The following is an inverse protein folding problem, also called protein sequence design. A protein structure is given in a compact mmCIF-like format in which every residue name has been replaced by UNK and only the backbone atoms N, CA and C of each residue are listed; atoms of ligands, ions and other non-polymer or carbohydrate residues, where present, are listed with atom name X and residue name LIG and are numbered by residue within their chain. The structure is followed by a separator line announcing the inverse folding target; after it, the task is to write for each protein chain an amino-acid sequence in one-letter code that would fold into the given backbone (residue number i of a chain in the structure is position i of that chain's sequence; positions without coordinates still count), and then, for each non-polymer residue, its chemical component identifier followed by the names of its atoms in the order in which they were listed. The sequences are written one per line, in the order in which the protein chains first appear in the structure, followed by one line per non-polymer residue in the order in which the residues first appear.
data_IF_397121655049
#
_entry.id   IF_397121655049
#
_cell.length_a   1.000
_cell.length_b   1.000
_cell.length_c   1.000
_cell.angle_alpha   90.00
_cell.angle_beta   90.00
_cell.angle_gamma   90.00
#
_symmetry.space_group_name_H-M   'P 1'
#
loop_
_entity.id
_entity.type
_entity.pdbx_description
1 polymer ?
#
# COMPACT_ATOMS: atom_id res chain seq x y z
N UNK A 1 -0.19 17.82 -31.06
CA UNK A 1 -1.75 17.64 -30.50
C UNK A 1 -1.73 15.73 -31.04
N UNK A 2 -2.15 15.61 -32.16
CA UNK A 2 -2.38 14.81 -32.79
C UNK A 2 -1.34 13.45 -32.47
N UNK A 3 0.22 13.87 -32.40
CA UNK A 3 1.33 12.79 -32.01
C UNK A 3 0.91 11.94 -30.54
N UNK A 4 0.54 13.16 -29.35
CA UNK A 4 0.10 12.78 -28.49
C UNK A 4 -1.36 12.00 -28.18
N UNK A 5 -1.98 12.04 -28.93
CA UNK A 5 -3.30 11.72 -28.80
C UNK A 5 -2.86 9.68 -29.38
N UNK A 6 -2.36 9.79 -30.42
CA UNK A 6 -1.37 8.71 -30.91
C UNK A 6 -0.64 7.52 -30.39
N UNK A 7 0.19 8.44 -29.39
CA UNK A 7 1.02 7.79 -28.03
C UNK A 7 0.12 7.62 -27.09
N UNK A 8 -1.14 8.16 -26.83
CA UNK A 8 -1.78 7.64 -25.90
C UNK A 8 -2.34 6.31 -25.87
N UNK A 9 -2.99 6.70 -27.25
CA UNK A 9 -4.41 5.39 -27.69
C UNK A 9 -3.81 4.12 -28.20
N UNK A 10 -2.10 3.96 -28.15
CA UNK A 10 -0.81 2.61 -28.51
C UNK A 10 -0.73 2.61 -26.79
N UNK A 11 -0.36 3.09 -25.64
CA UNK A 11 -0.18 2.94 -24.62
C UNK A 11 -1.52 2.16 -23.93
N UNK A 12 -2.77 2.84 -24.04
CA UNK A 12 -3.74 1.99 -24.31
C UNK A 12 -4.48 0.65 -24.72
N UNK A 13 -4.13 0.93 -25.88
CA UNK A 13 -4.14 -0.66 -26.67
C UNK A 13 -3.53 -1.61 -26.19
N UNK A 14 -2.21 -1.04 -26.10
CA UNK A 14 -1.12 -2.34 -25.29
C UNK A 14 -1.45 -2.86 -23.82
N UNK A 15 -2.25 -1.72 -22.92
CA UNK A 15 -2.91 -1.99 -21.56
C UNK A 15 -4.00 -3.10 -21.36
N UNK A 16 -4.46 -2.85 -22.91
CA UNK A 16 -6.01 -4.08 -22.68
C UNK A 16 -5.18 -5.30 -23.76
N UNK A 17 -4.83 -5.74 -24.26
CA UNK A 17 -3.92 -6.31 -24.90
C UNK A 17 -3.33 -7.24 -24.14
N UNK A 18 -2.37 -6.74 -22.99
CA UNK A 18 -1.21 -7.35 -21.92
C UNK A 18 -2.79 -7.80 -20.70
N UNK A 19 -3.91 -7.33 -20.86
CA UNK A 19 -4.65 -7.41 -19.98
C UNK A 19 -4.52 -7.13 -18.67
N UNK A 20 -3.93 -6.12 -18.63
CA UNK A 20 -3.53 -5.74 -16.87
C UNK A 20 -4.71 -5.41 -16.16
N UNK A 21 -5.93 -5.19 -16.51
CA UNK A 21 -7.20 -5.16 -15.20
C UNK A 21 -7.44 -6.26 -14.78
N UNK A 22 -6.96 -7.57 -15.10
CA UNK A 22 -7.02 -8.34 -14.78
C UNK A 22 -6.23 -8.98 -13.77
N UNK A 23 -4.36 -8.46 -13.91
CA UNK A 23 -3.55 -8.25 -13.01
C UNK A 23 -4.14 -7.39 -11.72
N UNK A 24 -4.05 -6.51 -11.77
CA UNK A 24 -5.02 -5.12 -11.04
C UNK A 24 -5.98 -5.89 -10.43
N UNK A 25 -6.92 -6.61 -10.59
CA UNK A 25 -7.67 -7.23 -9.72
C UNK A 25 -7.44 -8.01 -9.23
N UNK A 26 -6.33 -9.14 -9.34
CA UNK A 26 -5.51 -10.28 -8.70
C UNK A 26 -5.09 -9.57 -7.41
N UNK A 27 -4.22 -8.11 -8.24
CA UNK A 27 -3.15 -7.66 -7.20
C UNK A 27 -3.76 -7.09 -5.83
N UNK A 28 -4.80 -6.20 -5.70
CA UNK A 28 -5.76 -5.86 -5.01
C UNK A 28 -6.58 -6.55 -3.99
N UNK A 29 -7.29 -7.99 -4.71
CA UNK A 29 -7.65 -8.66 -4.08
C UNK A 29 -6.77 -9.38 -2.58
N UNK A 30 -5.41 -9.51 -3.54
CA UNK A 30 -4.58 -10.12 -2.17
C UNK A 30 -3.77 -9.20 -1.27
N UNK A 31 -3.78 -8.09 -1.79
CA UNK A 31 -4.12 -7.34 -0.85
C UNK A 31 -4.66 -6.94 0.30
N UNK A 32 -6.28 -6.66 0.04
CA UNK A 32 -7.33 -7.21 0.77
C UNK A 32 -7.25 -7.73 1.48
N UNK A 33 -6.80 -9.18 1.00
CA UNK A 33 -6.99 -10.24 1.92
C UNK A 33 -5.87 -10.80 2.86
N UNK A 34 -4.96 -9.63 3.01
CA UNK A 34 -3.21 -10.17 3.54
C UNK A 34 -3.75 -8.75 4.77
N UNK A 35 -4.58 -8.27 4.33
CA UNK A 35 -4.62 -6.53 5.43
C UNK A 35 -5.08 -7.38 6.71
N UNK A 36 -6.21 -8.06 7.01
CA UNK A 36 -6.15 -8.46 8.20
C UNK A 36 -5.46 -9.66 8.96
N UNK A 37 -4.71 -10.49 8.11
CA UNK A 37 -3.59 -11.08 8.78
C UNK A 37 -2.61 -10.42 9.28
N UNK A 38 -2.58 -9.11 8.45
CA UNK A 38 -1.36 -8.18 8.78
C UNK A 38 -1.25 -7.40 10.24
N UNK A 39 -2.86 -6.80 10.00
CA UNK A 39 -2.88 -6.14 11.27
C UNK A 39 -3.14 -6.53 12.51
N UNK A 40 -3.74 -8.49 12.31
CA UNK A 40 -2.86 -9.13 13.50
C UNK A 40 -2.05 -9.46 14.01
N UNK A 41 -1.00 -9.17 12.90
CA UNK A 41 0.28 -9.78 13.21
C UNK A 41 0.85 -8.19 13.74
N UNK A 42 0.44 -7.18 13.26
CA UNK A 42 1.26 -5.78 13.84
C UNK A 42 0.47 -5.30 15.53
N UNK A 43 -0.41 -6.41 15.50
CA UNK A 43 -1.11 -6.06 16.95
C UNK A 43 -0.57 -6.99 17.95
N UNK A 44 -0.03 -8.03 17.36
CA UNK A 44 0.46 -9.13 18.16
C UNK A 44 1.69 -8.73 18.09
N UNK A 45 2.58 -7.93 17.56
CA UNK A 45 4.08 -7.95 17.65
C UNK A 45 4.05 -6.44 18.78
N UNK A 46 2.99 -5.31 18.75
CA UNK A 46 3.50 -4.46 20.15
C UNK A 46 2.99 -4.86 21.45
N UNK A 47 2.10 -5.94 21.79
CA UNK A 47 2.19 -6.80 22.89
C UNK A 47 3.18 -7.34 23.04
N UNK A 48 4.24 -7.56 22.20
CA UNK A 48 5.69 -7.89 22.65
C UNK A 48 6.84 -6.96 23.17
N UNK A 49 6.17 -5.81 22.80
CA UNK A 49 6.94 -4.59 23.86
C UNK A 49 6.90 -4.79 25.10
N UNK A 50 8.23 -4.55 25.87
CA UNK A 50 8.00 -4.44 27.33
C UNK A 50 7.54 -3.27 27.68
N UNK A 51 6.67 -3.10 27.99
CA UNK A 51 6.29 -1.81 29.21
C UNK A 51 5.12 -1.30 28.69
N UNK A 52 4.37 -2.14 27.55
CA UNK A 52 2.65 -1.57 27.12
C UNK A 52 1.60 -2.59 27.80
N UNK A 53 1.26 -1.55 28.46
CA UNK A 53 -0.71 -2.90 29.11
C UNK A 53 -0.80 -3.33 28.51
N UNK A 54 -1.76 -3.88 28.11
CA UNK A 54 -3.03 -4.64 27.32
C UNK A 54 -3.99 -3.24 27.38
N UNK A 55 -4.27 -2.93 28.55
CA UNK A 55 -4.92 -1.61 28.65
C UNK A 55 -4.95 -0.60 27.59
N UNK A 56 -3.68 -0.04 27.76
CA UNK A 56 -2.74 0.90 26.68
C UNK A 56 -2.71 0.73 25.41
N UNK A 57 -2.68 -0.64 24.90
CA UNK A 57 -2.19 -1.05 23.55
C UNK A 57 -3.68 -1.22 23.41
N UNK A 58 -5.11 -1.42 23.74
CA UNK A 58 -6.18 -1.65 22.97
C UNK A 58 -6.74 -0.11 22.97
N UNK A 59 -6.58 1.15 23.73
CA UNK A 59 -6.63 1.70 23.67
C UNK A 59 -5.91 2.74 22.20
N UNK A 60 -4.73 2.24 22.38
CA UNK A 60 -3.95 2.78 20.96
C UNK A 60 -4.78 2.12 20.05
N UNK A 61 -4.35 0.52 19.92
CA UNK A 61 -5.58 -0.18 18.91
C UNK A 61 -6.76 0.89 18.38
N UNK A 62 -7.94 1.19 19.22
CA UNK A 62 -8.84 1.60 19.19
C UNK A 62 -8.88 3.24 18.80
N UNK A 63 -7.37 3.85 19.00
CA UNK A 63 -7.77 5.62 18.26
C UNK A 63 -7.45 5.54 16.81
N UNK A 64 -6.94 4.22 16.40
CA UNK A 64 -6.08 4.01 14.97
C UNK A 64 -7.40 3.72 14.32
N UNK A 65 -8.11 3.29 14.99
CA UNK A 65 -9.43 2.42 14.13
C UNK A 65 -10.72 3.42 14.03
N UNK A 66 -11.44 3.76 12.75
CA UNK A 66 -12.30 4.61 12.47
C UNK A 66 -13.37 4.41 13.37
N UNK A 67 -14.48 4.62 14.21
CA UNK A 67 -15.65 4.64 14.87
C UNK A 67 -16.44 3.39 14.40
N UNK A 68 -16.74 3.38 13.02
CA UNK A 68 -17.61 2.08 12.27
C UNK A 68 -16.90 0.37 12.66
N UNK A 69 -15.03 0.58 12.76
CA UNK A 69 -14.96 -0.60 12.85
C UNK A 69 -14.20 -0.98 14.59
N UNK A 70 -14.59 0.20 15.56
CA UNK A 70 -14.13 -0.30 16.58
C UNK A 70 -14.68 -1.45 17.03
N UNK A 71 -15.95 -1.98 17.08
CA UNK A 71 -16.16 -3.42 17.40
C UNK A 71 -15.98 -4.36 16.77
N UNK A 72 -15.64 -4.48 15.60
CA UNK A 72 -14.59 -5.62 14.75
C UNK A 72 -13.80 -5.75 15.41
N UNK A 73 -12.88 -4.48 15.47
CA UNK A 73 -11.28 -4.56 16.18
C UNK A 73 -11.13 -4.64 17.83
N UNK A 74 -11.87 -4.36 18.14
CA UNK A 74 -11.94 -4.73 19.65
C UNK A 74 -12.22 -6.48 20.05
N UNK A 75 -12.98 -6.92 18.82
CA UNK A 75 -13.40 -8.65 19.26
C UNK A 75 -12.51 -9.10 18.92
N UNK A 76 -11.08 -8.37 17.54
CA UNK A 76 -10.09 -9.39 17.08
C UNK A 76 -9.02 -9.22 18.07
N UNK A 77 -8.91 -7.87 18.92
CA UNK A 77 -7.59 -7.81 19.18
C UNK A 77 -8.11 -8.08 21.16
N UNK A 78 -9.11 -8.66 21.22
CA UNK A 78 -9.86 -9.38 22.71
C UNK A 78 -9.81 -11.04 22.27
N UNK A 79 -10.13 -11.50 21.47
CA UNK A 79 -9.50 -12.50 20.66
C UNK A 79 -7.87 -12.99 21.27
N UNK A 80 -7.23 -11.98 20.45
CA UNK A 80 -5.82 -12.15 20.49
C UNK A 80 -5.13 -12.29 21.77
N UNK A 81 -5.91 -11.62 22.69
CA UNK A 81 -5.55 -11.35 24.16
C UNK A 81 -5.61 -12.36 25.28
N UNK A 82 -6.74 -12.79 24.75
CA UNK A 82 -7.25 -14.13 25.44
C UNK A 82 -6.53 -15.46 25.25
N UNK A 83 -6.09 -15.91 23.76
CA UNK A 83 -5.61 -16.84 22.93
C UNK A 83 -4.23 -17.08 23.39
N UNK A 84 -3.20 -18.20 23.18
CA UNK A 84 -2.08 -18.04 23.58
C UNK A 84 -1.13 -17.40 22.19
N UNK A 85 -0.30 -16.40 22.56
CA UNK A 85 0.36 -15.31 21.11
C UNK A 85 0.77 -16.08 20.31
N UNK A 86 1.65 -16.74 20.81
CA UNK A 86 2.41 -17.29 20.19
C UNK A 86 2.51 -18.51 18.56
N UNK A 87 0.80 -19.07 18.64
CA UNK A 87 0.37 -20.31 17.66
C UNK A 87 -0.50 -18.89 17.01
N UNK A 88 -0.96 -18.25 17.48
CA UNK A 88 -1.44 -17.12 16.49
C UNK A 88 -1.09 -16.51 15.59
N UNK A 89 0.21 -16.28 16.89
CA UNK A 89 1.48 -15.16 15.69
C UNK A 89 1.70 -16.08 14.28
N UNK A 90 2.07 -17.73 14.34
CA UNK A 90 2.86 -18.38 13.63
C UNK A 90 1.75 -18.85 12.21
N UNK A 91 0.12 -18.95 12.68
CA UNK A 91 -0.79 -18.96 11.70
C UNK A 91 -0.88 -17.22 10.96
N UNK A 92 -1.39 -16.88 11.80
CA UNK A 92 -1.16 -15.10 10.91
C UNK A 92 -0.20 -14.55 10.38
N UNK A 93 1.05 -14.57 10.80
CA UNK A 93 2.10 -14.18 9.82
C UNK A 93 2.17 -15.44 8.51
N UNK A 94 1.61 -16.49 8.61
CA UNK A 94 1.89 -17.25 7.51
C UNK A 94 0.77 -17.23 6.51
N UNK A 95 -0.25 -16.87 7.08
CA UNK A 95 -1.24 -16.35 5.86
C UNK A 95 -1.13 -15.34 5.87
N UNK A 96 -0.84 -14.12 6.29
CA UNK A 96 -0.29 -12.60 5.91
C UNK A 96 1.06 -12.89 4.72
N UNK A 97 2.16 -13.31 4.71
CA UNK A 97 3.25 -13.33 3.86
C UNK A 97 2.61 -14.40 2.75
N UNK A 98 1.73 -15.72 3.01
CA UNK A 98 1.26 -16.00 1.69
C UNK A 98 0.32 -15.15 0.73
N UNK A 99 -0.72 -14.68 1.49
CA UNK A 99 -1.73 -13.62 0.86
C UNK A 99 -0.70 -12.28 -0.14
N UNK A 100 0.03 -11.79 0.72
CA UNK A 100 0.70 -10.32 0.42
C UNK A 100 1.70 -11.05 -0.84
N UNK A 101 2.60 -12.12 -0.34
CA UNK A 101 3.47 -13.06 -1.71
C UNK A 101 2.59 -13.02 -2.86
N UNK A 102 1.17 -13.72 -2.43
CA UNK A 102 0.67 -13.84 -3.93
C UNK A 102 0.21 -12.10 -4.72
N UNK A 103 -0.18 -11.54 -3.72
CA UNK A 103 0.05 -9.87 -4.36
C UNK A 103 0.91 -9.57 -5.00
N UNK A 104 2.12 -9.56 -4.21
CA UNK A 104 3.67 -9.35 -5.17
C UNK A 104 3.61 -10.31 -6.14
N UNK A 105 3.43 -11.24 -6.56
CA UNK A 105 3.71 -12.07 -7.55
C UNK A 105 2.83 -11.77 -8.68
N UNK A 106 1.72 -11.51 -8.56
CA UNK A 106 0.99 -10.92 -9.52
C UNK A 106 1.91 -9.52 -9.76
N UNK A 107 1.64 -8.48 -8.76
CA UNK A 107 2.18 -7.51 -9.63
C UNK A 107 3.89 -7.83 -10.57
N UNK A 108 4.53 -8.70 -10.15
CA UNK A 108 5.76 -9.68 -10.95
C UNK A 108 5.33 -9.98 -12.22
N UNK A 109 4.31 -10.64 -12.29
CA UNK A 109 3.71 -11.03 -13.72
C UNK A 109 3.47 -10.14 -14.32
N UNK A 110 2.40 -9.37 -13.96
CA UNK A 110 2.42 -7.81 -14.91
C UNK A 110 3.08 -7.05 -15.19
N UNK A 111 3.89 -7.16 -14.64
CA UNK A 111 5.46 -6.15 -14.77
C UNK A 111 5.63 -6.99 -16.30
N UNK A 112 6.63 -8.21 -15.85
CA UNK A 112 6.97 -8.95 -16.59
C UNK A 112 5.91 -9.35 -18.12
N UNK A 113 5.07 -9.21 -18.10
CA UNK A 113 3.97 -9.02 -19.25
C UNK A 113 4.09 -7.95 -20.20
N UNK A 114 4.14 -6.80 -19.12
CA UNK A 114 4.24 -5.57 -19.90
C UNK A 114 5.58 -5.62 -20.88
N UNK A 115 6.87 -6.19 -20.71
CA UNK A 115 7.82 -6.01 -20.63
C UNK A 115 8.28 -7.28 -22.29
N UNK A 116 7.20 -7.58 -21.97
CA UNK A 116 7.08 -8.74 -23.33
C UNK A 116 8.05 -10.12 -23.31
N UNK A 117 9.06 -10.45 -22.33
CA UNK A 117 10.00 -11.20 -22.00
C UNK A 117 9.49 -12.14 -20.62
N UNK A 118 8.63 -12.88 -20.67
CA UNK A 118 8.21 -13.79 -19.04
C UNK A 118 9.17 -14.48 -19.13
N UNK A 119 10.67 -14.45 -18.84
CA UNK A 119 11.54 -15.71 -18.87
C UNK A 119 10.93 -16.77 -17.61
N UNK A 120 10.66 -17.84 -18.07
CA UNK A 120 10.16 -19.24 -17.40
C UNK A 120 11.63 -19.26 -16.09
N UNK A 121 11.85 -18.45 -15.36
CA UNK A 121 12.26 -18.86 -14.43
C UNK A 121 11.34 -19.13 -13.13
N UNK A 122 12.55 -20.64 -12.08
CA UNK A 122 11.74 -21.28 -11.30
C UNK A 122 10.18 -20.71 -10.13
N UNK A 123 9.12 -21.00 -10.83
CA UNK A 123 8.17 -20.47 -10.08
C UNK A 123 8.29 -20.45 -8.89
N UNK A 124 8.83 -20.90 -7.87
CA UNK A 124 9.67 -20.70 -6.11
C UNK A 124 10.68 -20.05 -6.36
N UNK A 125 12.10 -19.85 -7.26
CA UNK A 125 12.14 -18.50 -6.53
C UNK A 125 12.34 -17.11 -7.13
N UNK A 126 10.88 -16.94 -7.89
CA UNK A 126 10.49 -15.50 -8.38
C UNK A 126 9.22 -15.51 -6.83
N UNK A 127 8.89 -16.39 -6.37
CA UNK A 127 8.19 -15.94 -5.13
C UNK A 127 8.83 -16.37 -3.97
N UNK A 128 9.97 -16.32 -3.77
CA UNK A 128 11.16 -16.48 -2.43
C UNK A 128 11.21 -14.68 -2.61
N UNK A 129 11.56 -14.32 -3.82
CA UNK A 129 12.03 -12.93 -3.98
C UNK A 129 10.75 -12.16 -3.74
N UNK A 130 9.68 -12.34 -4.16
CA UNK A 130 8.07 -11.55 -3.85
C UNK A 130 8.22 -11.59 -2.53
N UNK A 131 8.15 -12.92 -1.51
CA UNK A 131 8.24 -12.66 0.08
C UNK A 131 8.99 -11.77 0.79
N UNK A 132 10.35 -11.93 0.06
CA UNK A 132 11.88 -10.79 0.55
C UNK A 132 10.93 -8.85 0.57
N UNK A 133 10.29 -8.98 -0.91
CA UNK A 133 9.62 -7.22 -1.40
C UNK A 133 8.69 -7.68 -0.83
N UNK A 134 7.73 -8.46 0.14
CA UNK A 134 6.89 -8.33 0.98
C UNK A 134 6.93 -7.68 2.02
N UNK A 135 8.04 -8.44 2.83
CA UNK A 135 8.67 -8.23 3.94
C UNK A 135 9.39 -6.76 4.21
N UNK A 136 10.10 -6.49 3.07
CA UNK A 136 10.36 -4.84 2.79
C UNK A 136 9.37 -4.08 2.84
N UNK A 137 8.13 -3.94 1.67
CA UNK A 137 6.87 -3.53 1.74
C UNK A 137 5.98 -3.38 3.32
N UNK A 138 5.80 -4.24 4.04
CA UNK A 138 5.62 -4.83 5.36
C UNK A 138 6.30 -3.68 6.16
N UNK A 139 7.81 -3.77 6.11
CA UNK A 139 8.55 -2.84 7.31
C UNK A 139 8.56 -1.58 6.57
N UNK A 140 8.59 -1.18 5.14
CA UNK A 140 8.37 0.40 4.95
C UNK A 140 6.85 0.85 5.55
N UNK A 141 5.94 -0.02 5.53
CA UNK A 141 4.59 0.13 6.11
C UNK A 141 4.85 0.77 7.47
N UNK A 142 5.38 -0.19 7.97
CA UNK A 142 5.23 0.13 9.53
C UNK A 142 6.33 1.43 9.81
N UNK A 143 7.83 1.51 9.35
CA UNK A 143 8.02 2.41 9.64
C UNK A 143 7.25 4.19 9.41
N UNK A 144 6.78 3.74 7.97
CA UNK A 144 5.71 5.02 7.54
C UNK A 144 4.84 4.56 8.39
N UNK A 145 3.66 4.04 9.23
CA UNK A 145 2.82 4.14 10.23
C UNK A 145 3.51 4.60 11.64
N UNK A 146 4.92 4.27 12.09
CA UNK A 146 5.46 4.67 12.80
C UNK A 146 5.82 6.43 13.01
N UNK A 147 6.01 6.84 11.75
CA UNK A 147 6.16 8.38 11.28
C UNK A 147 4.52 9.39 10.95
N UNK A 148 3.89 8.51 10.71
CA UNK A 148 2.60 8.75 10.37
C UNK A 148 1.79 9.30 11.64
N UNK A 149 1.70 7.74 12.32
CA UNK A 149 0.02 7.53 13.11
C UNK A 149 1.28 8.20 14.85
N UNK A 150 2.90 7.95 15.04
CA UNK A 150 3.57 8.94 16.12
C UNK A 150 3.99 9.51 15.17
N UNK A 151 3.74 10.48 14.55
CA UNK A 151 4.16 11.46 14.05
C UNK A 151 3.97 13.33 14.87
N UNK A 152 2.57 12.97 15.11
CA UNK A 152 2.24 13.43 16.17
C UNK A 152 2.40 13.42 17.73
N UNK A 153 2.41 12.35 17.94
CA UNK A 153 2.71 11.86 19.14
C UNK A 153 4.41 12.36 19.40
N UNK A 154 4.99 12.03 18.62
CA UNK A 154 6.75 12.43 18.96
C UNK A 154 6.71 13.84 18.20
N UNK A 155 5.88 14.27 17.65
CA UNK A 155 6.08 15.86 17.57
C UNK A 155 5.81 16.72 18.97
N UNK A 156 4.46 16.13 19.53
CA UNK A 156 4.00 16.80 20.74
C UNK A 156 5.91 16.08 22.07
N UNK A 157 5.87 15.17 22.05
CA UNK A 157 7.20 14.58 22.45
C UNK A 157 8.45 15.63 22.45
N UNK A 158 8.89 15.90 21.51
CA UNK A 158 9.94 16.97 21.09
C UNK A 158 9.50 18.37 21.27
N UNK A 159 8.09 18.57 21.32
CA UNK A 159 7.70 20.21 21.72
C UNK A 159 7.91 19.99 22.89
N UNK A 160 7.62 19.18 23.92
CA UNK A 160 7.71 19.21 25.45
C UNK A 160 9.27 18.65 25.90
N UNK A 161 9.95 17.93 25.19
CA UNK A 161 11.08 17.66 25.56
C UNK A 161 12.60 19.08 25.34
N UNK A 162 12.23 19.42 23.54
CA UNK A 162 13.08 19.82 22.77
C UNK A 162 12.72 21.37 22.71
N UNK A 163 12.28 22.47 23.03
CA UNK A 163 11.96 23.52 22.55
C UNK A 163 12.30 24.68 21.51
N UNK A 164 13.94 24.13 21.29
CA UNK A 164 14.41 24.74 20.42
C UNK A 164 14.07 24.17 19.03
N UNK A 165 13.67 22.58 18.91
CA UNK A 165 13.56 22.00 17.21
C UNK A 165 11.72 22.47 16.98
N UNK A 166 11.45 22.85 17.94
CA UNK A 166 9.71 22.87 17.48
C UNK A 166 9.54 23.67 16.37
N UNK A 167 10.25 24.82 16.13
CA UNK A 167 9.83 25.84 14.74
C UNK A 167 10.33 24.34 13.28
N UNK A 168 11.22 23.49 13.50
CA UNK A 168 11.74 22.68 12.38
C UNK A 168 10.81 21.44 12.23
N UNK A 169 9.99 21.27 13.36
CA UNK A 169 9.27 20.49 13.24
C UNK A 169 7.84 20.77 12.74
N UNK A 170 7.23 22.22 12.58
CA UNK A 170 6.42 22.55 11.80
C UNK A 170 6.57 22.67 10.32
N UNK A 171 7.91 23.22 10.01
CA UNK A 171 8.04 22.61 8.56
C UNK A 171 7.99 21.40 8.25
N UNK A 172 8.63 20.23 8.86
CA UNK A 172 8.17 19.03 8.78
C UNK A 172 6.72 18.44 8.30
N UNK A 173 6.15 18.97 8.78
CA UNK A 173 4.47 19.10 8.47
C UNK A 173 4.10 19.65 7.41
N UNK A 174 4.34 20.84 7.21
CA UNK A 174 3.75 21.34 6.02
C UNK A 174 4.76 20.64 4.23
N UNK A 175 6.00 19.74 4.93
CA UNK A 175 6.57 19.44 3.64
C UNK A 175 5.59 17.98 3.95
N UNK A 176 4.86 17.22 4.38
CA UNK A 176 4.35 15.85 4.64
C UNK A 176 3.81 15.43 3.49
N UNK A 177 3.31 16.18 2.91
CA UNK A 177 2.69 15.96 1.06
C UNK A 177 3.78 16.10 0.13
N UNK A 178 5.03 16.41 0.54
CA UNK A 178 6.42 15.85 -0.39
C UNK A 178 6.71 15.11 0.30
N UNK A 179 6.94 15.09 1.41
CA UNK A 179 7.63 13.47 2.31
C UNK A 179 6.91 12.21 1.51
N UNK A 180 5.20 12.49 1.82
CA UNK A 180 4.43 11.57 0.81
C UNK A 180 4.72 10.76 -0.48
N UNK A 181 5.04 11.91 -1.28
CA UNK A 181 4.93 12.07 -2.92
C UNK A 181 6.37 11.35 -2.79
N UNK A 182 7.68 11.76 -2.07
CA UNK A 182 8.54 11.10 -2.24
C UNK A 182 8.95 9.86 -2.06
N UNK A 183 8.51 9.47 -1.09
CA UNK A 183 8.19 7.74 -0.64
C UNK A 183 7.51 7.53 -1.02
N UNK A 184 6.25 7.80 -1.97
CA UNK A 184 5.65 7.10 -3.21
C UNK A 184 6.54 6.78 -4.73
N UNK A 185 6.91 8.04 -4.69
CA UNK A 185 7.98 7.73 -6.06
C UNK A 185 9.13 6.67 -5.85
N UNK A 186 9.97 7.00 -5.02
CA UNK A 186 10.93 5.71 -4.37
C UNK A 186 10.11 4.41 -4.35
N UNK A 187 9.10 3.79 -3.53
CA UNK A 187 8.35 2.99 -3.79
C UNK A 187 7.99 2.18 -5.69
N UNK A 188 7.63 2.96 -6.19
CA UNK A 188 7.29 2.70 -7.65
C UNK A 188 8.33 2.44 -7.97
N UNK A 189 9.16 3.90 -8.37
CA UNK A 189 10.80 3.49 -8.59
C UNK A 189 11.30 1.87 -8.40
N UNK A 190 11.17 1.74 -7.04
CA UNK A 190 11.90 0.52 -6.76
C UNK A 190 11.07 -0.61 -6.94
N UNK A 191 9.51 -0.46 -7.04
CA UNK A 191 8.89 -1.61 -7.82
C UNK A 191 9.45 -1.97 -9.67
N UNK A 192 8.57 -1.03 -10.17
CA UNK A 192 9.72 -1.09 -11.69
C UNK A 192 10.98 -1.31 -12.24
N UNK A 193 12.10 -1.42 -11.42
CA UNK A 193 13.86 -1.29 -11.11
C UNK A 193 14.14 -2.45 -10.52
N UNK A 194 12.98 -2.92 -9.40
CA UNK A 194 13.75 -4.41 -8.94
C UNK A 194 12.55 -5.40 -8.83
N UNK A 195 11.40 -5.23 -9.52
CA UNK A 195 10.36 -6.62 -9.01
C UNK A 195 10.39 -7.12 -10.46
N UNK A 196 10.56 -6.81 -11.85
CA UNK A 196 10.78 -7.37 -12.87
C UNK A 196 12.07 -8.25 -13.20
N UNK A 197 11.75 -9.07 -13.84
CA UNK A 197 13.14 -9.94 -14.09
C UNK A 197 13.93 -9.21 -14.65
N UNK A 198 13.30 -8.52 -15.79
CA UNK A 198 14.57 -7.43 -16.50
C UNK A 198 14.71 -6.26 -15.88
N UNK A 199 16.33 -6.07 -14.81
CA UNK A 199 15.98 -4.74 -14.55
C UNK A 199 16.20 -3.59 -14.86
N UNK A 200 15.25 -3.22 -15.06
CA UNK A 200 15.36 -1.56 -16.18
C UNK A 200 16.50 -0.27 -15.14
N UNK A 201 16.72 0.25 -16.22
CA UNK A 201 17.32 1.79 -15.51
C UNK A 201 16.42 2.72 -14.79
N UNK A 202 16.88 2.98 -13.67
CA UNK A 202 16.77 4.13 -13.07
C UNK A 202 15.94 5.31 -13.87
N UNK A 203 16.59 5.36 -14.93
CA UNK A 203 16.25 6.65 -15.99
C UNK A 203 15.04 6.25 -16.98
N UNK A 204 14.46 5.03 -17.67
CA UNK A 204 13.68 4.41 -17.59
C UNK A 204 12.66 4.48 -17.25
N UNK A 205 13.04 4.04 -15.93
CA UNK A 205 11.64 3.59 -14.58
C UNK A 205 10.86 5.26 -14.26
N UNK A 206 11.98 6.51 -14.16
CA UNK A 206 11.64 7.37 -13.38
C UNK A 206 9.93 8.05 -14.44
N UNK A 207 10.21 8.28 -15.64
CA UNK A 207 8.18 8.38 -16.15
C UNK A 207 7.47 8.26 -15.39
N UNK A 208 7.59 6.78 -15.52
CA UNK A 208 6.20 5.98 -15.06
C UNK A 208 6.27 6.16 -13.39
N UNK A 209 7.34 5.92 -12.64
CA UNK A 209 7.16 6.35 -11.47
C UNK A 209 6.59 7.26 -11.01
N UNK A 210 6.91 8.76 -12.17
CA UNK A 210 6.36 10.02 -11.60
C UNK A 210 4.43 9.76 -12.09
N UNK A 211 4.63 9.35 -13.14
CA UNK A 211 2.95 9.22 -13.55
C UNK A 211 1.94 8.50 -12.76
N UNK A 212 2.88 7.43 -11.86
CA UNK A 212 2.14 6.17 -11.05
C UNK A 212 1.84 7.02 -9.66
N UNK A 213 2.74 7.98 -8.98
CA UNK A 213 3.25 8.94 -8.15
C UNK A 213 1.85 9.62 -7.77
N UNK A 214 1.68 10.48 -8.88
CA UNK A 214 1.07 11.70 -9.37
C UNK A 214 -0.55 10.88 -9.70
N UNK A 215 -0.79 10.04 -10.49
CA UNK A 215 -1.85 9.13 -11.05
C UNK A 215 -2.56 9.02 -9.32
N UNK A 216 -1.87 7.85 -8.51
CA UNK A 216 -2.13 7.38 -7.07
C UNK A 216 -2.66 8.81 -6.34
N UNK A 217 -1.73 10.20 -6.24
CA UNK A 217 -2.18 10.98 -5.29
C UNK A 217 -3.74 11.55 -5.74
N UNK A 218 -3.48 12.14 -7.06
CA UNK A 218 -4.76 12.58 -7.75
C UNK A 218 -6.05 11.55 -7.42
N UNK A 219 -6.16 10.45 -7.83
CA UNK A 219 -6.93 9.74 -7.63
C UNK A 219 -7.67 9.79 -6.67
N UNK A 220 -6.22 9.07 -5.28
CA UNK A 220 -6.61 9.05 -3.83
C UNK A 220 -7.23 10.68 -3.58
N UNK A 221 -7.01 11.85 -3.69
CA UNK A 221 -7.45 13.11 -3.65
C UNK A 221 -9.26 13.04 -4.04
N UNK A 222 -9.55 12.61 -5.33
CA UNK A 222 -10.57 12.61 -5.79
C UNK A 222 -11.44 11.55 -5.07
N UNK A 223 -11.04 10.33 -4.74
CA UNK A 223 -11.64 9.63 -4.02
C UNK A 223 -11.61 9.89 -2.89
N UNK A 224 -11.24 10.96 -1.94
CA UNK A 224 -11.36 11.43 -0.98
C UNK A 224 -12.47 12.49 -0.81
N UNK A 225 -12.65 13.28 -2.08
CA UNK A 225 -13.49 14.31 -2.12
C UNK A 225 -14.72 13.67 -2.50
N UNK A 226 -15.12 12.67 -3.24
CA UNK A 226 -16.08 11.66 -3.62
C UNK A 226 -16.69 11.79 -2.03
N UNK A 227 -15.81 10.70 -1.31
CA UNK A 227 -17.05 10.67 0.06
C UNK A 227 -16.98 11.63 0.70
N UNK A 228 -16.47 12.66 0.89
CA UNK A 228 -16.80 14.40 1.48
C UNK A 228 -18.46 14.61 0.75
N UNK A 229 -17.96 14.42 -0.61
CA UNK A 229 -19.83 15.46 -1.40
C UNK A 229 -20.75 14.25 -1.18
N UNK A 230 -20.56 12.81 -1.41
CA UNK A 230 -21.45 12.32 -1.51
C UNK A 230 -22.19 11.67 -0.27
N UNK A 231 -21.72 12.25 0.82
CA UNK A 231 -22.15 11.99 2.40
C UNK A 231 -21.76 11.15 3.02
N UNK A 232 -20.31 10.61 3.18
CA UNK A 232 -20.07 9.24 3.88
C UNK A 232 -20.90 9.25 5.57
N UNK A 233 -21.70 9.84 5.73
CA UNK A 233 -22.96 9.80 6.50
C UNK A 233 -24.20 8.80 6.37
N UNK A 234 -24.16 9.09 5.53
CA UNK A 234 -25.67 8.14 4.97
C UNK A 234 -25.47 7.05 4.06
N UNK A 235 -24.02 6.37 3.53
CA UNK A 235 -23.69 5.62 3.08
C UNK A 235 -23.53 4.50 4.03
N UNK A 236 -22.93 5.18 5.14
CA UNK A 236 -22.80 4.13 6.32
C UNK A 236 -23.89 3.74 6.97
N UNK A 237 -25.52 4.19 6.92
CA UNK A 237 -26.57 4.00 7.30
C UNK A 237 -26.97 2.68 6.46
N UNK A 238 -27.07 2.38 5.54
CA UNK A 238 -27.91 1.34 4.43
C UNK A 238 -26.99 0.05 4.03
N UNK A 239 -25.05 0.12 3.81
CA UNK A 239 -25.02 -0.63 3.61
C UNK A 239 -23.57 -0.71 4.71
N UNK A 240 -23.04 0.24 5.42
CA UNK A 240 -22.42 0.04 6.65
C UNK A 240 -20.46 -0.19 6.40
N UNK A 241 -20.02 -0.87 7.27
CA UNK A 241 -18.66 -1.38 7.27
C UNK A 241 -18.64 -1.90 5.64
N UNK A 242 -19.16 -2.88 5.05
CA UNK A 242 -19.23 -3.52 3.71
C UNK A 242 -19.56 -2.69 2.60
N UNK A 243 -19.96 -2.01 2.63
CA UNK A 243 -19.53 -0.45 1.70
C UNK A 243 -18.10 0.06 1.45
N UNK A 244 -17.64 0.16 2.73
CA UNK A 244 -16.90 1.01 2.69
C UNK A 244 -15.21 -0.44 2.18
N UNK A 245 -15.43 -1.41 2.27
CA UNK A 245 -14.71 -2.67 2.48
C UNK A 245 -14.91 -3.01 0.11
N UNK A 246 -16.06 -2.55 -0.16
CA UNK A 246 -16.08 -2.61 -1.41
C UNK A 246 -15.68 -1.64 -2.27
N UNK A 247 -15.63 -0.29 -1.51
CA UNK A 247 -15.08 0.90 -2.28
C UNK A 247 -13.60 0.97 -1.72
N UNK A 248 -12.91 0.42 -1.19
CA UNK A 248 -11.52 -0.05 -0.76
C UNK A 248 -11.10 -0.20 -1.69
N UNK A 249 -12.08 -1.78 -2.05
CA UNK A 249 -11.28 -2.76 -2.79
C UNK A 249 -11.18 -2.15 -4.38
N UNK A 250 -12.57 -1.11 -4.89
CA UNK A 250 -12.50 -0.39 -6.22
C UNK A 250 -11.30 0.78 -6.32
N UNK A 251 -11.12 1.40 -4.96
CA UNK A 251 -10.14 2.15 -4.82
C UNK A 251 -8.51 2.06 -5.08
N UNK A 252 -7.95 0.62 -4.63
CA UNK A 252 -6.94 -0.15 -4.35
C UNK A 252 -6.68 -0.87 -6.11
N UNK A 253 -8.12 -1.45 -6.62
CA UNK A 253 -8.21 -1.96 -8.00
C UNK A 253 -7.66 -0.89 -9.10
N UNK A 254 -7.76 0.55 -9.06
CA UNK A 254 -7.36 1.80 -9.60
C UNK A 254 -6.37 2.24 -9.86
N UNK A 255 -6.26 2.15 -8.30
CA UNK A 255 -4.57 2.39 -7.86
C UNK A 255 -3.91 1.57 -8.65
N UNK A 256 -3.99 0.22 -8.93
CA UNK A 256 -3.12 -0.90 -9.31
C UNK A 256 -3.24 -0.56 -10.71
N UNK A 257 -3.94 -0.54 -11.40
CA UNK A 257 -4.32 -0.02 -13.19
C UNK A 257 -3.09 1.21 -13.46
N UNK A 258 -3.11 2.07 -12.42
CA UNK A 258 -2.31 3.34 -12.82
C UNK A 258 -1.04 3.18 -12.62
N UNK A 259 -0.43 1.79 -11.60
CA UNK A 259 0.82 1.03 -11.65
C UNK A 259 1.27 0.51 -12.22
N UNK A 260 0.18 -0.25 -13.40
CA UNK A 260 0.48 -1.14 -14.51
C UNK A 260 0.70 0.19 -15.85
N UNK A 261 -0.55 1.06 -15.80
CA UNK A 261 -0.32 2.06 -16.74
C UNK A 261 1.09 2.71 -16.73
N UNK A 262 1.30 2.90 -15.58
CA UNK A 262 2.93 3.77 -15.71
C UNK A 262 3.84 2.56 -15.92
N UNK A 263 3.53 1.70 -15.91
CA UNK A 263 4.75 0.32 -16.33
C UNK A 263 4.47 0.36 -18.38
N UNK A 264 3.49 0.40 -18.70
CA UNK A 264 3.58 0.42 -19.92
C UNK A 264 4.47 1.88 -20.75
N UNK A 265 3.75 2.90 -19.78
CA UNK A 265 4.83 4.20 -20.10
C UNK A 265 6.10 4.15 -20.08
N UNK A 266 6.98 3.48 -19.14
CA UNK A 266 8.02 2.81 -19.17
C UNK A 266 8.52 1.91 -20.20
N UNK A 267 7.73 1.07 -20.52
CA UNK A 267 8.08 0.40 -21.77
C UNK A 267 8.11 1.70 -23.21
N UNK A 268 7.28 1.80 -23.26
CA UNK A 268 7.14 2.81 -24.74
C UNK A 268 8.14 3.76 -24.50
N UNK A 269 8.78 4.45 -23.52
CA UNK A 269 9.93 4.91 -23.03
C UNK A 269 11.21 4.77 -23.82
N UNK A 270 11.63 3.20 -23.74
CA UNK A 270 12.66 2.38 -23.71
C UNK A 270 12.74 2.24 -24.96
N UNK A 271 11.38 1.99 -25.65
CA UNK A 271 11.52 1.97 -27.24
C UNK A 271 12.00 3.26 -27.81
N UNK A 272 11.64 4.62 -27.53
CA UNK A 272 12.53 5.54 -28.02
C UNK A 272 13.25 5.66 -28.32
#
# INVERSE_FOLDING_TARGET
MVRLILIGKRIYDKFSEDEMTVYAAQVSFFVILSFVPFLMLLLTAVQMIPGISKADFLEIAMDIVPADYKSLAFRVVNDLMLKSPATMISATAVTALWSAGRGMFSVARGLNRVNGRGRRHWYVFNRLICCGYTILFIAVCLMSMGLLVFGRTLQNFIQSHFPLIAPFTGYVIQLRQLWGAAILLIFFLGIYCLVPDQKESVKVALPGAVFSTTGWMLFSLAFSLYFNFTGGKNYSYMYGSLAAIALSFLWLYICMCILFMGAELNWFWDEI
#
